data_IF_696810559275
#
_entry.id   IF_696810559275
#
_cell.length_a   1.000
_cell.length_b   1.000
_cell.length_c   1.000
_cell.angle_alpha   90.00
_cell.angle_beta   90.00
_cell.angle_gamma   90.00
#
_symmetry.space_group_name_H-M   'P 1'
#
loop_
_entity.id
_entity.type
_entity.pdbx_description
1 polymer ?
#
# COMPACT_ATOMS: atom_id res chain seq x y z
N UNK A 1 -0.62 23.57 -20.11
CA UNK A 1 -1.23 24.55 -20.98
C UNK A 1 0.04 24.42 -22.09
N UNK A 2 -0.21 24.53 -23.14
CA UNK A 2 0.22 25.04 -24.37
C UNK A 2 -0.53 26.22 -24.79
N UNK A 3 0.03 27.48 -25.32
CA UNK A 3 0.06 28.19 -26.28
C UNK A 3 -0.08 27.67 -27.62
N UNK A 4 -1.50 28.20 -28.17
CA UNK A 4 -1.47 27.42 -30.32
C UNK A 4 -0.95 28.75 -30.67
N UNK A 5 -1.20 29.02 -32.01
CA UNK A 5 -0.28 30.43 -33.23
C UNK A 5 -1.19 30.87 -32.96
N UNK A 6 -2.55 30.77 -33.21
CA UNK A 6 -3.76 31.34 -32.88
C UNK A 6 -4.25 32.44 -31.41
N UNK A 7 -3.27 32.50 -30.37
CA UNK A 7 -3.28 33.13 -29.48
C UNK A 7 -3.85 32.24 -28.29
N UNK A 8 -5.02 31.08 -28.70
CA UNK A 8 -5.76 30.04 -27.64
C UNK A 8 -4.59 29.66 -27.18
N UNK A 9 -5.13 28.75 -26.09
CA UNK A 9 -4.42 27.79 -24.71
C UNK A 9 -5.49 26.31 -24.74
N UNK A 10 -4.21 25.26 -24.97
CA UNK A 10 -4.67 24.10 -25.43
C UNK A 10 -4.46 23.70 -23.40
N UNK A 11 -5.23 23.16 -22.95
CA UNK A 11 -4.99 22.28 -21.74
C UNK A 11 -4.57 20.52 -22.17
N UNK A 12 -3.64 20.52 -21.90
CA UNK A 12 -2.88 18.99 -21.92
C UNK A 12 -3.75 17.81 -21.08
N UNK A 13 -3.85 16.95 -21.26
CA UNK A 13 -4.15 15.33 -20.57
C UNK A 13 -3.68 15.44 -19.17
N UNK A 14 -2.42 16.25 -18.99
CA UNK A 14 -1.35 15.90 -17.63
C UNK A 14 -2.15 16.94 -16.88
N UNK A 15 -2.21 18.37 -17.63
CA UNK A 15 -2.70 19.60 -17.23
C UNK A 15 -4.50 19.37 -16.48
N UNK A 16 -5.48 18.77 -17.30
CA UNK A 16 -6.24 18.63 -16.67
C UNK A 16 -6.92 17.30 -15.90
N UNK A 17 -5.65 16.31 -15.83
CA UNK A 17 -5.82 15.49 -14.91
C UNK A 17 -5.48 15.78 -13.47
N UNK A 18 -4.64 16.96 -13.37
CA UNK A 18 -4.12 17.30 -12.16
C UNK A 18 -5.03 18.25 -11.82
N UNK A 19 -5.37 19.27 -12.84
CA UNK A 19 -6.22 20.64 -12.26
C UNK A 19 -7.31 20.79 -12.54
N UNK A 20 -8.27 19.60 -13.08
CA UNK A 20 -9.94 20.27 -13.62
C UNK A 20 -10.78 20.15 -12.73
N UNK A 21 -11.75 21.18 -12.88
CA UNK A 21 -12.95 21.34 -11.70
C UNK A 21 -13.68 19.88 -12.10
N UNK A 22 -13.82 19.62 -13.15
CA UNK A 22 -14.36 17.78 -13.61
C UNK A 22 -14.04 17.27 -14.47
N UNK A 23 -12.97 15.94 -14.09
CA UNK A 23 -12.56 15.08 -15.42
C UNK A 23 -13.66 14.65 -16.14
N UNK A 24 -14.97 14.46 -15.95
CA UNK A 24 -15.92 14.44 -16.87
C UNK A 24 -15.97 15.01 -18.39
N UNK A 25 -15.47 16.28 -18.31
CA UNK A 25 -15.45 17.15 -19.20
C UNK A 25 -14.24 16.72 -20.30
N UNK A 26 -13.60 15.97 -20.02
CA UNK A 26 -11.89 15.60 -20.84
C UNK A 26 -12.68 14.19 -21.29
N UNK A 27 -13.14 14.09 -22.53
CA UNK A 27 -13.68 12.93 -23.01
C UNK A 27 -12.56 11.49 -22.65
N UNK A 28 -11.61 11.33 -22.44
CA UNK A 28 -10.52 10.59 -22.05
C UNK A 28 -10.30 10.30 -20.66
N UNK A 29 -10.69 11.15 -19.96
CA UNK A 29 -9.94 10.96 -18.55
C UNK A 29 -11.16 11.19 -17.55
N UNK A 30 -12.59 11.24 -18.01
CA UNK A 30 -13.33 10.80 -16.84
C UNK A 30 -13.10 9.30 -16.12
N UNK A 31 -12.90 8.38 -16.48
CA UNK A 31 -12.93 7.13 -16.15
C UNK A 31 -10.81 6.99 -15.46
N UNK A 32 -10.53 8.07 -15.01
CA UNK A 32 -9.22 8.41 -14.44
C UNK A 32 -9.40 8.95 -13.22
N UNK A 33 -10.87 9.24 -12.36
CA UNK A 33 -11.18 9.77 -11.15
C UNK A 33 -11.49 9.06 -10.42
N UNK A 34 -11.17 8.61 -8.98
CA UNK A 34 -10.93 8.07 -8.62
C UNK A 34 -12.25 7.65 -7.48
N UNK A 35 -12.52 6.37 -7.59
CA UNK A 35 -13.81 6.11 -6.84
C UNK A 35 -13.55 5.54 -5.43
N UNK A 36 -14.05 6.10 -3.92
CA UNK A 36 -14.44 5.06 -2.63
C UNK A 36 -15.44 4.67 -2.63
N UNK A 37 -15.75 3.16 -2.19
CA UNK A 37 -16.74 2.70 -2.31
C UNK A 37 -16.89 2.04 -0.36
N UNK A 38 -17.29 2.10 0.51
CA UNK A 38 -17.60 1.69 1.65
C UNK A 38 -18.27 0.54 1.50
N UNK A 39 -18.14 -0.62 2.02
CA UNK A 39 -19.08 -1.92 2.19
C UNK A 39 -19.46 -2.11 3.94
N UNK A 40 -20.41 -3.00 3.51
CA UNK A 40 -21.06 -3.31 5.46
C UNK A 40 -20.80 -4.83 5.72
N UNK A 41 -19.89 -5.02 6.01
CA UNK A 41 -18.97 -6.05 6.64
C UNK A 41 -18.04 -6.78 5.65
N UNK A 42 -17.85 -7.62 5.38
CA UNK A 42 -16.32 -7.67 4.93
C UNK A 42 -16.58 -8.62 3.33
N UNK A 43 -17.40 -8.25 2.64
CA UNK A 43 -17.54 -8.82 1.17
C UNK A 43 -18.37 -7.38 0.53
N UNK A 44 -18.59 -7.88 -0.89
CA UNK A 44 -19.34 -6.46 -1.74
C UNK A 44 -20.71 -6.59 -1.34
N UNK A 45 -21.20 -7.46 -0.42
CA UNK A 45 -22.87 -7.48 -1.11
C UNK A 45 -23.31 -6.60 -1.09
N UNK A 46 -23.23 -5.37 -0.03
CA UNK A 46 -24.00 -4.40 1.04
C UNK A 46 -23.25 -3.18 0.49
N UNK A 47 -23.33 -2.38 -0.38
CA UNK A 47 -23.05 -0.81 -0.42
C UNK A 47 -23.34 -0.11 0.45
N UNK A 48 -22.65 0.56 1.27
CA UNK A 48 -23.10 1.52 2.42
C UNK A 48 -22.35 3.37 2.12
N UNK A 49 -22.05 3.32 1.26
CA UNK A 49 -21.63 4.52 0.91
C UNK A 49 -20.83 4.88 -0.48
N UNK A 50 -20.60 4.98 -1.57
CA UNK A 50 -20.00 5.55 -2.70
C UNK A 50 -19.95 6.81 -3.16
N UNK A 51 -18.57 7.10 -3.57
CA UNK A 51 -18.40 8.45 -3.85
C UNK A 51 -17.80 8.68 -4.73
N UNK A 52 -17.58 9.22 -6.08
CA UNK A 52 -16.71 9.65 -7.08
C UNK A 52 -16.25 10.97 -7.17
N UNK A 53 -14.79 10.61 -7.03
CA UNK A 53 -13.78 12.23 -7.15
C UNK A 53 -12.84 12.74 -8.64
N UNK A 54 -14.12 13.35 -9.13
CA UNK A 54 -14.20 13.51 -10.20
C UNK A 54 -13.27 14.86 -10.67
N UNK A 55 -13.08 15.30 -9.58
CA UNK A 55 -11.83 17.09 -9.66
C UNK A 55 -10.30 16.08 -10.36
N UNK A 56 -9.10 17.12 -10.36
CA UNK A 56 -8.46 16.83 -10.88
C UNK A 56 -7.58 16.39 -9.21
N UNK A 57 -6.41 15.62 -9.45
CA UNK A 57 -6.13 14.97 -8.86
C UNK A 57 -4.70 15.61 -7.37
N UNK A 58 -4.37 17.27 -8.06
CA UNK A 58 -4.21 18.22 -7.42
C UNK A 58 -4.99 18.81 -6.58
N UNK A 59 -6.09 18.86 -7.12
CA UNK A 59 -7.69 19.32 -6.11
C UNK A 59 -7.86 18.46 -5.31
N UNK A 60 -8.70 17.27 -5.39
CA UNK A 60 -9.20 16.51 -5.07
C UNK A 60 -7.81 14.95 -3.82
N UNK A 61 -6.96 15.01 -4.24
CA UNK A 61 -6.07 13.76 -3.20
C UNK A 61 -6.27 14.10 -1.66
N UNK A 62 -6.07 15.12 -0.95
CA UNK A 62 -6.26 15.52 0.17
C UNK A 62 -7.78 15.32 1.04
N UNK A 63 -8.58 15.65 -0.14
CA UNK A 63 -10.26 15.08 0.29
C UNK A 63 -10.27 14.08 0.24
N UNK A 64 -9.78 12.95 -0.64
CA UNK A 64 -9.74 11.72 -1.18
C UNK A 64 -9.22 11.26 0.36
N UNK A 65 -8.24 11.27 0.63
CA UNK A 65 -7.27 10.40 2.25
C UNK A 65 -8.09 10.87 3.02
N UNK A 66 -8.93 12.05 3.68
CA UNK A 66 -9.61 12.69 4.07
C UNK A 66 -11.07 11.53 4.70
N UNK A 67 -11.32 11.72 3.23
CA UNK A 67 -12.54 11.03 3.18
C UNK A 67 -12.51 9.66 3.62
N UNK A 68 -11.26 8.85 2.88
CA UNK A 68 -10.98 7.67 3.53
C UNK A 68 -10.81 7.52 4.70
N UNK A 69 -10.24 7.98 5.14
CA UNK A 69 -9.73 7.94 7.01
C UNK A 69 -10.77 7.92 7.88
N UNK A 70 -12.03 8.64 7.47
CA UNK A 70 -13.23 9.18 8.23
C UNK A 70 -14.10 8.23 8.06
N UNK A 71 -13.71 7.43 6.90
CA UNK A 71 -14.66 5.98 6.46
C UNK A 71 -14.18 4.61 7.25
N UNK A 72 -13.06 4.75 7.87
CA UNK A 72 -12.16 3.71 8.25
C UNK A 72 -12.39 3.18 9.69
N UNK A 73 -12.95 1.61 10.03
CA UNK A 73 -12.84 1.40 11.60
C UNK A 73 -11.85 1.99 12.72
N UNK A 74 -12.39 2.78 13.53
CA UNK A 74 -11.69 3.16 14.71
C UNK A 74 -12.07 2.10 16.31
N UNK A 75 -10.86 2.61 16.38
CA UNK A 75 -11.23 2.08 18.05
C UNK A 75 -11.50 3.22 18.64
N UNK A 76 -12.19 2.87 19.71
CA UNK A 76 -12.62 3.67 21.04
C UNK A 76 -12.02 3.98 21.98
N UNK A 77 -10.95 4.76 22.36
CA UNK A 77 -10.34 4.01 23.64
C UNK A 77 -11.13 4.36 24.88
N UNK A 78 -12.18 4.07 25.31
CA UNK A 78 -13.43 4.00 26.55
C UNK A 78 -12.57 4.79 27.99
N UNK A 79 -11.15 4.24 27.63
CA UNK A 79 -10.64 4.64 29.31
C UNK A 79 -10.06 5.51 29.27
N UNK A 80 -9.62 6.53 28.08
CA UNK A 80 -8.89 7.84 28.08
C UNK A 80 -9.72 8.65 28.35
N UNK A 81 -8.47 9.89 29.13
CA UNK A 81 -9.40 10.98 29.65
C UNK A 81 -9.71 12.20 28.88
N UNK A 82 -9.26 11.78 27.25
CA UNK A 82 -9.79 12.42 26.44
C UNK A 82 -10.18 11.10 25.40
N UNK A 83 -11.18 11.16 24.47
CA UNK A 83 -12.10 10.24 23.59
C UNK A 83 -10.37 10.51 22.78
N UNK A 84 -9.61 9.51 22.29
CA UNK A 84 -8.96 9.53 21.26
C UNK A 84 -9.20 7.99 20.36
N UNK A 85 -9.64 8.69 19.15
CA UNK A 85 -9.75 7.82 17.98
C UNK A 85 -8.94 6.75 17.91
N UNK A 86 -8.08 6.29 17.94
CA UNK A 86 -7.01 5.55 16.96
C UNK A 86 -7.65 4.49 15.75
N UNK A 87 -7.09 4.51 14.62
CA UNK A 87 -7.53 3.99 13.24
C UNK A 87 -6.85 2.49 13.50
N UNK A 88 -7.80 1.59 13.01
CA UNK A 88 -7.34 0.40 13.13
C UNK A 88 -5.97 0.23 11.98
N UNK A 89 -5.76 1.10 10.96
CA UNK A 89 -5.19 0.93 9.96
C UNK A 89 -4.18 2.06 10.16
N UNK A 90 -3.27 1.37 9.56
CA UNK A 90 -1.60 2.61 9.69
C UNK A 90 -2.42 3.69 8.24
N UNK A 91 -2.08 4.58 8.62
CA UNK A 91 -2.62 5.61 7.91
C UNK A 91 -2.05 6.36 6.95
N UNK A 92 -0.10 6.35 7.37
CA UNK A 92 0.49 6.60 6.12
C UNK A 92 0.48 5.36 5.32
N UNK A 93 0.63 4.27 5.46
CA UNK A 93 0.10 3.41 4.42
C UNK A 93 -0.92 3.22 3.39
N UNK A 94 -2.15 3.98 3.99
CA UNK A 94 -3.58 4.04 2.78
C UNK A 94 -3.47 5.34 2.21
N UNK A 95 -2.77 6.52 2.75
CA UNK A 95 -2.20 7.43 1.91
C UNK A 95 -1.25 7.25 0.88
N UNK A 96 -0.40 6.45 1.10
CA UNK A 96 0.54 6.18 -0.01
C UNK A 96 0.41 4.84 -1.14
N UNK A 97 -0.52 4.40 -0.56
CA UNK A 97 -1.57 2.89 -1.57
C UNK A 97 -2.32 4.22 -2.68
N UNK A 98 -3.10 5.20 -1.95
CA UNK A 98 -3.93 5.80 -2.58
C UNK A 98 -3.39 6.87 -3.55
N UNK A 99 -2.03 7.38 -3.75
CA UNK A 99 -0.64 8.06 -3.99
C UNK A 99 -0.48 6.73 -5.41
N UNK A 100 -0.21 5.95 -4.75
CA UNK A 100 0.82 5.07 -6.06
C UNK A 100 -0.33 4.73 -6.84
N UNK A 101 -1.89 4.44 -6.36
CA UNK A 101 -2.62 3.80 -7.45
C UNK A 101 -2.99 5.09 -8.58
N UNK A 102 -3.32 6.15 -8.01
CA UNK A 102 -3.32 7.54 -9.57
C UNK A 102 -1.65 7.70 -9.82
N UNK A 103 -0.61 7.52 -9.29
CA UNK A 103 0.52 7.17 -10.46
C UNK A 103 1.22 6.34 -11.53
N UNK A 104 0.49 5.16 -10.96
CA UNK A 104 0.99 3.88 -10.88
C UNK A 104 -0.01 3.52 -12.38
N UNK A 105 -1.46 4.09 -12.13
CA UNK A 105 -2.54 3.59 -13.24
C UNK A 105 -1.95 3.71 -14.39
N UNK A 106 -2.24 2.95 -15.38
CA UNK A 106 -2.28 2.86 -16.67
C UNK A 106 -3.11 3.25 -17.42
N UNK A 107 -2.96 4.71 -18.20
CA UNK A 107 -3.52 5.68 -18.72
C UNK A 107 -4.22 5.14 -20.00
N UNK A 108 -3.41 4.46 -20.80
CA UNK A 108 -4.30 3.65 -21.69
C UNK A 108 -5.48 2.57 -21.51
N UNK A 109 -5.65 2.15 -20.62
CA UNK A 109 -6.23 1.21 -20.51
C UNK A 109 -8.07 2.20 -19.66
N UNK A 110 -8.80 1.66 -20.62
CA UNK A 110 -10.07 2.05 -21.13
C UNK A 110 -11.31 1.22 -19.95
N UNK A 111 -12.52 1.66 -19.75
CA UNK A 111 -13.35 1.05 -18.73
C UNK A 111 -13.34 0.71 -17.70
N UNK A 112 -11.91 1.29 -17.08
CA UNK A 112 -11.52 0.79 -15.64
C UNK A 112 -10.93 2.27 -14.89
N UNK A 113 -11.18 2.52 -13.64
CA UNK A 113 -10.80 3.35 -12.88
C UNK A 113 -10.14 3.29 -11.45
N UNK A 114 -9.04 3.92 -11.31
CA UNK A 114 -8.93 3.90 -10.03
C UNK A 114 -9.61 3.81 -8.77
N UNK A 115 -9.62 2.36 -7.76
CA UNK A 115 -10.66 2.59 -7.14
C UNK A 115 -10.50 1.93 -5.40
N UNK A 116 -10.76 2.80 -4.30
CA UNK A 116 -10.69 2.61 -2.88
C UNK A 116 -11.90 1.58 -2.42
N UNK A 117 -11.86 0.23 -1.88
CA UNK A 117 -12.56 -0.57 -1.17
C UNK A 117 -12.24 -0.97 0.16
N UNK A 118 -13.27 -0.10 0.77
CA UNK A 118 -13.19 0.03 2.13
C UNK A 118 -14.40 -1.38 2.90
N UNK A 119 -14.01 -2.27 3.40
CA UNK A 119 -14.66 -3.38 4.33
C UNK A 119 -14.34 -3.13 5.78
N UNK A 120 -14.73 -4.16 7.11
CA UNK A 120 -14.57 -3.97 8.31
C UNK A 120 -13.36 -4.15 8.83
N UNK A 121 -12.63 -4.92 7.86
CA UNK A 121 -10.97 -5.60 8.38
C UNK A 121 -10.09 -5.55 7.27
N UNK A 122 -10.16 -5.03 6.17
CA UNK A 122 -9.08 -4.39 5.29
C UNK A 122 -9.85 -3.67 4.17
N UNK A 123 -8.83 -3.08 3.62
CA UNK A 123 -8.98 -1.93 2.43
C UNK A 123 -8.21 -2.17 1.52
N UNK A 124 -8.91 -2.00 0.03
CA UNK A 124 -8.46 -2.73 -1.04
C UNK A 124 -8.42 -1.58 -2.11
N UNK A 125 -6.96 -1.28 -2.73
CA UNK A 125 -6.96 -0.04 -4.06
C UNK A 125 -6.42 -0.68 -5.02
N UNK A 126 -6.90 -0.30 -5.56
CA UNK A 126 -7.12 -1.16 -6.73
C UNK A 126 -6.82 0.13 -8.14
N UNK A 127 -6.16 0.01 -9.14
CA UNK A 127 -5.61 0.79 -9.94
C UNK A 127 -5.41 0.17 -11.68
N UNK A 128 -5.91 0.51 -12.32
CA UNK A 128 -5.69 -0.50 -13.73
C UNK A 128 -4.00 -0.01 -14.30
N UNK A 129 -3.92 -1.58 -14.95
CA UNK A 129 -2.24 -1.30 -15.52
C UNK A 129 -1.08 -2.32 -14.12
N UNK A 130 -0.72 -3.06 -14.59
CA UNK A 130 0.33 -4.45 -14.10
C UNK A 130 1.41 -3.07 -13.53
N UNK A 131 2.31 -3.70 -12.46
CA UNK A 131 3.58 -3.27 -11.88
C UNK A 131 4.57 -3.37 -12.91
N UNK A 132 5.28 -2.37 -13.17
CA UNK A 132 6.78 -2.52 -13.66
C UNK A 132 8.05 -3.15 -13.36
N UNK A 133 7.96 -3.46 -11.67
CA UNK A 133 8.59 -4.18 -10.92
C UNK A 133 8.16 -5.45 -10.68
N UNK A 134 9.44 -5.99 -10.41
CA UNK A 134 8.97 -7.25 -9.60
C UNK A 134 8.03 -7.10 -8.17
N UNK A 135 7.06 -8.38 -7.97
CA UNK A 135 6.71 -7.73 -6.51
C UNK A 135 7.30 -8.30 -5.47
N UNK A 136 8.14 -9.42 -5.82
CA UNK A 136 9.07 -9.90 -4.75
C UNK A 136 10.46 -8.95 -4.61
N UNK A 137 10.26 -7.97 -5.96
CA UNK A 137 11.13 -6.90 -5.34
C UNK A 137 11.35 -6.09 -5.19
N UNK A 138 10.16 -5.69 -4.87
CA UNK A 138 9.09 -3.84 -4.63
C UNK A 138 9.72 -3.29 -3.36
N UNK A 139 10.39 -3.55 -2.57
CA UNK A 139 11.18 -3.01 -1.44
C UNK A 139 12.76 -2.31 -2.40
N UNK A 140 13.51 -3.23 -3.10
CA UNK A 140 14.73 -3.12 -3.32
C UNK A 140 15.13 -2.80 -4.89
N UNK A 141 14.38 -2.80 -5.39
CA UNK A 141 14.51 -2.16 -6.64
C UNK A 141 14.02 -0.91 -6.67
N UNK A 142 15.16 -0.20 -8.02
CA UNK A 142 14.77 1.18 -8.00
C UNK A 142 13.45 1.79 -8.65
N UNK A 143 12.69 3.08 -8.17
CA UNK A 143 11.81 3.52 -8.21
C UNK A 143 11.43 3.36 -9.89
N UNK A 144 10.29 2.88 -10.39
CA UNK A 144 9.87 2.84 -11.86
C UNK A 144 8.46 3.40 -11.86
N UNK A 145 8.30 4.36 -12.69
CA UNK A 145 7.08 4.90 -13.10
C UNK A 145 6.58 4.72 -14.64
N UNK A 146 5.02 4.71 -14.78
CA UNK A 146 4.65 4.57 -15.97
C UNK A 146 4.75 6.37 -16.03
N UNK A 147 4.21 6.77 -15.40
CA UNK A 147 3.94 8.18 -15.39
C UNK A 147 4.61 9.29 -14.72
N UNK A 148 5.83 9.27 -15.47
CA UNK A 148 6.85 10.31 -14.87
C UNK A 148 6.84 11.48 -14.51
N UNK A 149 5.93 12.11 -15.29
CA UNK A 149 5.48 13.57 -14.88
C UNK A 149 4.70 13.79 -14.40
N UNK A 150 3.38 12.72 -14.48
CA UNK A 150 2.75 12.80 -13.02
C UNK A 150 3.71 12.34 -11.86
N UNK A 151 4.16 11.66 -11.60
CA UNK A 151 4.63 11.36 -10.65
C UNK A 151 5.52 12.39 -10.19
N UNK A 152 6.37 13.08 -10.86
CA UNK A 152 7.28 14.32 -10.86
C UNK A 152 6.19 15.41 -10.32
N UNK A 153 5.47 15.93 -10.93
CA UNK A 153 4.60 16.99 -10.23
C UNK A 153 3.54 16.87 -8.54
N UNK A 154 3.24 15.13 -8.86
CA UNK A 154 2.74 14.80 -7.42
C UNK A 154 3.23 14.60 -6.36
N UNK A 155 5.08 14.37 -6.69
CA UNK A 155 6.17 14.80 -5.61
C UNK A 155 6.05 16.60 -5.55
N UNK A 156 6.03 17.14 -6.08
CA UNK A 156 6.12 18.32 -5.73
C UNK A 156 5.45 19.77 -4.81
N UNK A 157 3.81 18.19 -5.78
CA UNK A 157 2.37 19.18 -4.61
C UNK A 157 2.31 18.37 -3.54
N UNK A 158 3.50 17.56 -2.92
CA UNK A 158 3.73 16.98 -1.70
C UNK A 158 2.63 15.62 -1.33
N UNK A 159 2.21 15.35 -2.52
CA UNK A 159 0.96 14.27 -2.19
C UNK A 159 1.66 12.79 -2.03
N UNK A 160 2.86 12.53 -2.46
CA UNK A 160 3.50 11.26 -2.38
C UNK A 160 4.62 11.46 -2.34
N UNK A 161 5.55 10.43 -1.81
CA UNK A 161 7.03 10.45 -1.45
C UNK A 161 8.05 10.56 -2.62
N UNK A 162 9.51 11.27 -1.98
CA UNK A 162 10.23 11.81 -2.73
C UNK A 162 11.33 10.98 -3.43
N UNK A 163 11.20 9.95 -2.86
CA UNK A 163 12.26 9.20 -3.04
C UNK A 163 12.62 7.89 -3.44
N UNK A 164 10.92 7.38 -3.46
CA UNK A 164 10.79 6.12 -4.29
C UNK A 164 10.74 4.83 -2.75
N UNK A 165 10.93 5.47 -1.55
CA UNK A 165 10.58 4.65 -0.74
C UNK A 165 9.20 4.37 0.06
N UNK A 166 8.44 4.62 -0.56
CA UNK A 166 6.53 4.51 -0.31
C UNK A 166 6.45 3.19 0.15
N UNK A 167 6.74 1.84 -0.58
CA UNK A 167 6.27 0.67 -0.03
C UNK A 167 7.64 0.56 1.46
N UNK A 168 8.68 0.64 1.72
CA UNK A 168 9.36 0.57 2.85
C UNK A 168 8.58 1.66 3.87
N UNK A 169 8.30 2.40 3.76
CA UNK A 169 7.20 3.45 4.69
C UNK A 169 5.86 2.27 5.04
N UNK A 170 5.08 2.14 3.62
CA UNK A 170 3.88 1.38 4.23
C UNK A 170 4.59 0.15 5.00
N UNK A 171 4.86 -0.80 4.52
CA UNK A 171 5.37 -2.00 5.24
C UNK A 171 5.97 -1.68 6.76
N UNK A 172 6.87 -0.44 7.07
CA UNK A 172 7.33 -0.07 8.47
C UNK A 172 5.82 0.17 9.25
N UNK A 173 5.15 1.26 8.95
CA UNK A 173 3.71 1.61 9.32
C UNK A 173 2.92 0.70 9.54
N UNK A 174 2.49 -0.51 8.65
CA UNK A 174 2.14 -2.02 8.77
C UNK A 174 2.64 -2.67 10.53
N UNK A 175 4.13 -2.49 10.26
CA UNK A 175 4.81 -3.89 11.28
C UNK A 175 4.94 -2.45 12.48
N UNK A 176 4.60 -1.47 12.49
CA UNK A 176 4.70 -0.56 14.06
C UNK A 176 2.93 -0.73 14.48
N UNK A 177 1.70 -1.31 14.09
CA UNK A 177 0.84 -1.52 14.54
C UNK A 177 0.40 -3.10 14.16
N UNK A 178 1.51 -3.89 14.04
CA UNK A 178 1.44 -5.52 13.90
C UNK A 178 0.50 -5.98 13.26
N UNK A 179 0.34 -5.32 12.37
CA UNK A 179 -0.60 -5.72 11.19
C UNK A 179 -0.04 -5.91 9.91
N UNK A 180 -0.65 -7.18 9.70
CA UNK A 180 -0.21 -7.93 8.03
C UNK A 180 0.14 -6.80 7.18
N UNK A 181 1.57 -7.30 6.33
CA UNK A 181 2.13 -6.75 5.27
C UNK A 181 0.84 -6.33 4.21
N UNK A 182 1.30 -4.84 3.53
CA UNK A 182 0.45 -4.78 2.11
C UNK A 182 0.34 -6.03 1.30
N UNK A 183 -0.38 -6.49 1.18
CA UNK A 183 -0.57 -7.38 0.14
C UNK A 183 -0.74 -6.91 -1.16
N UNK A 184 0.03 -7.14 -2.88
CA UNK A 184 -0.44 -7.47 -3.56
C UNK A 184 -0.58 -8.19 -4.27
N UNK A 185 -1.44 -7.80 -5.26
CA UNK A 185 -2.26 -8.94 -6.17
C UNK A 185 -2.49 -8.71 -7.58
N UNK A 186 -1.96 -9.28 -8.59
CA UNK A 186 -1.55 -8.65 -10.19
C UNK A 186 -2.87 -9.44 -10.60
N UNK A 187 -3.41 -8.46 -11.65
CA UNK A 187 -4.26 -9.43 -12.62
C UNK A 187 -3.88 -8.97 -13.78
N UNK A 188 -4.44 -9.40 -14.84
CA UNK A 188 -4.19 -9.55 -15.99
C UNK A 188 -4.18 -8.02 -16.77
N UNK A 189 -5.22 -7.30 -16.34
CA UNK A 189 -4.90 -5.41 -16.34
C UNK A 189 -4.99 -4.77 -15.29
N UNK A 190 -4.55 -4.93 -13.90
CA UNK A 190 -4.77 -4.19 -12.80
C UNK A 190 -4.09 -4.39 -11.58
N UNK A 191 -3.50 -3.93 -10.82
CA UNK A 191 -2.73 -4.20 -9.78
C UNK A 191 -3.57 -3.69 -8.53
N UNK A 192 -3.78 -4.24 -7.04
CA UNK A 192 -4.81 -4.29 -6.28
C UNK A 192 -4.05 -4.09 -5.08
N UNK A 193 -3.92 -3.09 -4.08
CA UNK A 193 -3.15 -3.53 -2.79
C UNK A 193 -3.98 -3.52 -1.96
N UNK A 194 -4.24 -4.51 -0.81
CA UNK A 194 -4.72 -4.43 0.18
C UNK A 194 -4.22 -4.20 1.14
N UNK A 195 -4.76 -3.80 2.12
CA UNK A 195 -4.04 -3.19 3.73
C UNK A 195 -5.00 -3.82 4.62
N UNK A 196 -4.23 -4.53 5.94
CA UNK A 196 -5.75 -4.90 6.86
C UNK A 196 -5.45 -4.16 7.99
N UNK A 197 -6.48 -4.07 9.02
CA UNK A 197 -6.51 -4.04 10.51
C UNK A 197 -5.27 -4.30 11.37
N UNK A 198 -5.29 -4.14 12.08
CA UNK A 198 -4.75 -4.53 12.93
C UNK A 198 -5.06 -5.93 13.78
N UNK A 199 -4.56 -6.70 13.97
CA UNK A 199 -5.14 -8.26 14.23
C UNK A 199 -3.71 -9.52 14.87
N UNK A 200 -4.66 -9.83 15.80
CA UNK A 200 -3.48 -11.03 16.40
C UNK A 200 -3.32 -11.70 16.23
N UNK A 201 -1.68 -12.29 16.05
CA UNK A 201 -0.61 -12.56 15.34
C UNK A 201 -1.74 -14.71 15.16
N UNK A 202 -2.31 -14.82 15.68
CA UNK A 202 -3.26 -16.07 16.17
C UNK A 202 -3.99 -15.97 14.92
N UNK A 203 -4.44 -14.96 14.09
CA UNK A 203 -5.73 -14.43 13.51
C UNK A 203 -5.34 -14.77 12.32
N UNK A 204 -4.40 -14.30 12.19
CA UNK A 204 -3.77 -13.85 10.60
C UNK A 204 -3.75 -15.03 9.99
N UNK A 205 -3.93 -14.94 8.76
CA UNK A 205 -3.64 -16.07 7.97
C UNK A 205 -2.02 -16.62 7.38
N UNK A 206 -2.06 -17.76 6.97
CA UNK A 206 -0.55 -17.88 7.12
C UNK A 206 0.16 -17.34 5.96
N UNK A 207 -0.35 -17.18 5.10
CA UNK A 207 0.16 -16.66 3.68
C UNK A 207 0.39 -15.18 3.95
N UNK A 208 -0.29 -14.46 4.67
CA UNK A 208 -0.29 -13.01 5.33
C UNK A 208 1.38 -13.41 6.24
N UNK A 209 1.09 -14.08 7.24
CA UNK A 209 2.26 -14.18 7.76
C UNK A 209 3.78 -14.84 7.14
N UNK A 210 4.00 -15.25 6.23
CA UNK A 210 4.72 -15.67 5.48
C UNK A 210 4.96 -14.63 4.55
N UNK A 211 4.30 -13.53 4.20
CA UNK A 211 4.75 -12.62 2.99
C UNK A 211 5.23 -11.31 4.02
N UNK A 212 4.53 -11.02 5.28
CA UNK A 212 5.35 -10.25 6.31
C UNK A 212 6.48 -10.72 7.06
N UNK A 213 6.71 -12.22 7.04
CA UNK A 213 8.42 -12.62 7.36
C UNK A 213 9.33 -12.30 6.12
N UNK A 214 8.50 -12.39 4.99
CA UNK A 214 9.09 -11.74 4.02
C UNK A 214 9.85 -10.30 3.49
N UNK A 215 9.12 -9.53 3.66
CA UNK A 215 9.06 -8.45 3.52
C UNK A 215 9.73 -7.34 4.98
N UNK A 216 9.47 -8.12 6.06
CA UNK A 216 10.48 -7.33 7.35
C UNK A 216 12.06 -8.19 7.07
N UNK A 217 12.13 -9.53 6.44
CA UNK A 217 13.22 -9.94 5.92
C UNK A 217 13.94 -9.15 4.68
N UNK A 218 13.45 -8.40 3.73
CA UNK A 218 13.73 -7.51 2.95
C UNK A 218 13.67 -5.73 3.55
N UNK A 219 13.36 -5.54 4.33
CA UNK A 219 13.64 -4.59 5.01
C UNK A 219 14.69 -4.51 5.87
N UNK A 220 15.25 -5.34 6.62
CA UNK A 220 16.30 -5.28 7.46
C UNK A 220 17.24 -5.91 6.68
N UNK A 221 17.34 -6.41 5.82
CA UNK A 221 18.42 -6.77 4.59
C UNK A 221 18.65 -5.13 3.92
N UNK A 222 17.85 -4.35 3.27
CA UNK A 222 17.88 -3.46 2.77
C UNK A 222 18.90 -2.15 3.74
N UNK A 223 18.34 -1.99 5.29
CA UNK A 223 19.22 -1.41 6.50
C UNK A 223 20.65 -2.31 6.65
N UNK A 224 21.06 -3.02 6.13
CA UNK A 224 22.17 -3.44 6.50
C UNK A 224 22.03 -4.64 7.16
N UNK A 225 21.22 -5.44 7.74
CA UNK A 225 20.72 -6.61 8.88
C UNK A 225 20.11 -7.76 8.09
N UNK A 226 20.28 -8.37 8.89
CA UNK A 226 19.25 -9.82 8.76
C UNK A 226 17.96 -10.09 9.44
N UNK A 227 16.94 -10.46 9.06
CA UNK A 227 16.17 -11.10 10.07
C UNK A 227 16.43 -12.30 11.17
N UNK A 228 16.05 -12.07 12.42
CA UNK A 228 16.01 -13.20 13.72
C UNK A 228 15.02 -13.49 14.16
N UNK A 229 15.07 -14.48 14.97
CA UNK A 229 13.54 -14.88 15.40
C UNK A 229 13.36 -13.63 16.67
N UNK A 230 14.30 -12.93 17.04
CA UNK A 230 13.77 -11.87 18.13
C UNK A 230 12.72 -10.81 17.02
N UNK A 231 13.82 -10.36 15.95
CA UNK A 231 13.51 -8.86 14.98
C UNK A 231 11.54 -9.53 14.68
N UNK A 232 11.97 -10.75 14.41
CA UNK A 232 10.75 -11.66 13.76
C UNK A 232 9.05 -11.17 14.95
N UNK A 233 9.65 -11.71 16.13
CA UNK A 233 9.09 -11.55 17.37
C UNK A 233 8.12 -10.30 17.62
N UNK A 234 9.37 -9.34 17.22
CA UNK A 234 9.17 -8.09 17.81
C UNK A 234 8.22 -7.51 16.47
N UNK A 235 8.25 -7.69 15.09
CA UNK A 235 7.69 -7.24 14.53
C UNK A 235 6.10 -7.54 14.35
N UNK A 236 5.87 -8.84 15.07
CA UNK A 236 4.61 -9.43 15.38
C UNK A 236 3.86 -8.95 16.83
N UNK A 237 4.57 -8.48 17.42
CA UNK A 237 4.03 -8.51 18.76
C UNK A 237 4.17 -9.58 19.64
N UNK A 238 5.01 -10.78 19.29
CA UNK A 238 4.87 -11.93 19.82
C UNK A 238 5.98 -12.03 21.06
N UNK A 239 5.61 -12.28 22.62
CA UNK A 239 5.79 -12.85 23.18
C UNK A 239 7.34 -13.82 23.32
N UNK A 240 8.05 -13.31 23.89
CA UNK A 240 9.17 -14.43 23.75
C UNK A 240 9.11 -15.78 24.78
N UNK A 241 8.04 -15.91 25.37
CA UNK A 241 7.57 -17.12 25.92
C UNK A 241 6.93 -18.12 24.36
N UNK A 242 6.74 -17.51 23.66
CA UNK A 242 5.90 -17.92 22.27
C UNK A 242 7.05 -17.82 21.22
N UNK A 243 8.18 -17.88 21.47
CA UNK A 243 9.12 -18.04 20.25
C UNK A 243 9.48 -19.13 18.84
N UNK A 244 8.41 -20.36 19.54
CA UNK A 244 8.42 -21.49 19.06
C UNK A 244 7.70 -21.26 17.65
N UNK A 245 6.51 -20.61 17.59
CA UNK A 245 5.75 -19.40 16.83
C UNK A 245 6.86 -18.92 15.41
N UNK A 246 7.59 -17.66 15.65
CA UNK A 246 8.58 -17.54 15.05
C UNK A 246 9.20 -18.48 14.67
N UNK A 247 9.89 -19.60 14.96
CA UNK A 247 11.07 -20.44 14.66
C UNK A 247 10.10 -21.34 13.39
N UNK A 248 8.86 -21.59 13.46
CA UNK A 248 8.05 -22.34 12.97
C UNK A 248 7.82 -21.68 11.58
N UNK A 249 7.41 -20.14 11.35
CA UNK A 249 7.38 -19.45 10.34
C UNK A 249 8.56 -19.32 9.79
N UNK A 250 9.43 -19.06 10.41
CA UNK A 250 11.09 -18.79 9.92
C UNK A 250 10.93 -20.27 8.81
N UNK A 251 11.15 -21.51 9.44
CA UNK A 251 11.11 -22.27 8.65
C UNK A 251 10.34 -22.95 7.83
N UNK A 252 8.99 -22.44 7.28
CA UNK A 252 8.46 -22.41 6.93
C UNK A 252 8.17 -21.61 5.42
N UNK A 253 8.68 -20.41 6.21
CA UNK A 253 8.98 -19.61 4.99
C UNK A 253 10.59 -19.58 3.83
N UNK A 254 11.21 -20.40 4.73
CA UNK A 254 12.66 -20.89 4.26
C UNK A 254 12.37 -22.14 3.13
N UNK A 255 10.86 -23.09 3.66
CA UNK A 255 10.11 -24.13 3.05
C UNK A 255 10.04 -23.86 1.53
N UNK A 256 9.29 -22.58 1.42
CA UNK A 256 8.43 -21.71 0.49
C UNK A 256 9.71 -20.68 -0.30
N UNK A 257 11.00 -20.94 -0.21
CA UNK A 257 11.81 -19.99 -0.79
C UNK A 257 11.71 -18.76 -1.03
N UNK A 258 11.36 -17.85 0.45
CA UNK A 258 11.25 -16.76 0.37
C UNK A 258 12.29 -16.08 1.34
N UNK A 259 13.12 -17.23 1.95
CA UNK A 259 14.36 -16.74 2.69
C UNK A 259 15.03 -17.81 3.21
N UNK A 260 16.04 -17.09 3.07
CA UNK A 260 17.56 -18.20 3.51
C UNK A 260 18.31 -17.94 4.54
N UNK A 261 19.30 -19.51 4.93
CA UNK A 261 19.71 -18.86 5.78
C UNK A 261 21.21 -18.14 5.32
N UNK A 262 21.63 -17.02 6.36
CA UNK A 262 23.24 -16.07 5.85
C UNK A 262 24.31 -17.05 5.98
N UNK A 263 24.48 -17.41 7.27
CA UNK A 263 25.39 -18.21 7.22
C UNK A 263 24.72 -19.74 7.90
N UNK A 264 24.88 -21.11 7.26
CA UNK A 264 25.00 -22.18 7.60
C UNK A 264 25.81 -22.58 9.03
N UNK A 265 27.11 -22.08 9.07
CA UNK A 265 27.94 -22.93 10.10
C UNK A 265 27.53 -21.97 11.66
N UNK A 266 26.64 -20.96 11.17
CA UNK A 266 25.84 -20.33 12.47
C UNK A 266 25.28 -21.24 13.44
N UNK A 267 25.69 -20.98 15.26
CA UNK A 267 24.71 -21.67 15.70
C UNK A 267 23.49 -21.53 16.32
N UNK A 268 22.25 -22.31 16.16
CA UNK A 268 21.18 -22.15 15.74
C UNK A 268 20.45 -20.99 16.52
N UNK A 269 21.30 -20.38 18.50
CA UNK A 269 20.66 -19.18 18.44
C UNK A 269 21.17 -18.13 17.77
N UNK A 270 22.00 -17.86 17.24
CA UNK A 270 22.42 -16.68 16.45
C UNK A 270 21.90 -16.69 15.03
N UNK A 271 21.40 -17.67 14.28
CA UNK A 271 20.50 -17.81 13.38
C UNK A 271 20.09 -16.24 12.70
N UNK A 272 20.98 -15.86 11.45
CA UNK A 272 20.04 -14.85 10.72
C UNK A 272 20.05 -15.50 9.22
N UNK A 273 18.70 -14.63 8.83
CA UNK A 273 17.82 -14.83 7.75
C UNK A 273 17.88 -13.50 6.47
N UNK A 274 18.31 -13.93 5.26
CA UNK A 274 17.73 -13.07 4.43
C UNK A 274 17.02 -13.16 3.22
N UNK A 275 16.74 -12.35 2.59
CA UNK A 275 15.65 -12.78 1.36
C UNK A 275 16.36 -13.57 0.05
N UNK A 276 15.79 -14.06 -0.29
CA UNK A 276 16.33 -15.79 -1.10
C UNK A 276 16.94 -15.02 -2.35
N UNK A 277 17.20 -14.00 -2.45
CA UNK A 277 17.34 -13.34 -3.80
C UNK A 277 18.94 -12.44 -3.36
N UNK A 278 18.78 -11.97 -2.44
CA UNK A 278 19.82 -11.33 -1.59
C UNK A 278 21.81 -12.10 -1.32
#
# INVERSE_FOLDING_TARGET
IQKQDNGLYSITNLGALLFAKDLNEFARLGRKAMRVVKYKGINRLLIQKEEPFNQGYAICFENIVRYVNALLPSNEDVNAVQLSTTSKFPLPSVREAIANSLIHQDLYITGAAPMVEIFDNRIEVTNPGTPLVDVLRIIDNPPKSRNEKLASLMRRLKMCEELGRGWDRMVLACEAQYSPAPRIEVFQDSTKVTLFSEMEFSNIPMEDKLWSCYLHACLMYIQGDALTNKSLRDRFGIPETSSSSSSRLIKEAIGKNLIKVLDPNTAPRYMKYIPIWA
#
